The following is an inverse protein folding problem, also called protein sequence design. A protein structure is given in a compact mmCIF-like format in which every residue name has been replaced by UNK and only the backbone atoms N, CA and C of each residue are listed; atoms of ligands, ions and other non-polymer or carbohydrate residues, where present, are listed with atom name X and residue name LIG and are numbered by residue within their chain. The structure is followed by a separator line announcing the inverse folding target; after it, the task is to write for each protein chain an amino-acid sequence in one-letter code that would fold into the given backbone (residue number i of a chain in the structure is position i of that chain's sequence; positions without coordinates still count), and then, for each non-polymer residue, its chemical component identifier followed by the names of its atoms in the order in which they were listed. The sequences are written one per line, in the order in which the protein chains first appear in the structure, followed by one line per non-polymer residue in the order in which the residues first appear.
data_IF_493304183679
#
_entry.id   IF_493304183679
#
_cell.length_a   1.000
_cell.length_b   1.000
_cell.length_c   1.000
_cell.angle_alpha   90.00
_cell.angle_beta   90.00
_cell.angle_gamma   90.00
#
_symmetry.space_group_name_H-M   'P 1'
#
loop_
_entity.id
_entity.type
_entity.pdbx_description
1 polymer ?
#
# COMPACT_ATOMS: atom_id res chain seq x y z
N UNK A 1 -4.56 16.91 -35.31
CA UNK A 1 -3.90 16.85 -34.00
C UNK A 1 -2.33 17.22 -34.11
N UNK A 2 -1.68 18.23 -33.27
CA UNK A 2 -0.81 18.25 -34.31
C UNK A 2 0.37 17.51 -33.16
N UNK A 3 1.16 17.42 -33.34
CA UNK A 3 2.38 16.21 -32.85
C UNK A 3 2.96 16.89 -31.98
N UNK A 4 2.97 18.22 -31.20
CA UNK A 4 3.47 18.65 -29.87
C UNK A 4 2.28 18.30 -28.99
N UNK A 5 1.11 18.30 -29.42
CA UNK A 5 0.06 17.79 -28.08
C UNK A 5 0.15 16.08 -28.45
N UNK A 6 0.24 15.65 -29.27
CA UNK A 6 0.77 13.69 -28.90
C UNK A 6 1.53 14.03 -27.56
N UNK A 7 2.82 14.42 -27.74
CA UNK A 7 3.66 14.40 -26.83
C UNK A 7 3.26 14.54 -25.51
N UNK A 8 3.05 15.44 -25.36
CA UNK A 8 2.67 16.10 -24.62
C UNK A 8 1.25 14.84 -23.69
N UNK A 9 0.58 14.46 -24.31
CA UNK A 9 -0.44 13.27 -24.11
C UNK A 9 0.25 12.30 -23.85
N UNK A 10 1.32 11.64 -24.13
CA UNK A 10 2.11 10.48 -23.83
C UNK A 10 2.77 10.93 -22.60
N UNK A 11 3.50 11.87 -22.67
CA UNK A 11 3.86 12.38 -21.31
C UNK A 11 3.33 12.23 -20.24
N UNK A 12 1.81 12.54 -20.43
CA UNK A 12 0.81 12.77 -19.62
C UNK A 12 0.40 11.06 -18.84
N UNK A 13 -0.01 10.33 -19.92
CA UNK A 13 0.14 8.88 -19.96
C UNK A 13 1.37 8.04 -19.10
N UNK A 14 2.58 8.43 -19.06
CA UNK A 14 3.50 7.86 -18.69
C UNK A 14 3.74 7.88 -17.36
N UNK A 15 3.48 9.73 -17.34
CA UNK A 15 3.49 9.95 -15.86
C UNK A 15 1.93 9.40 -14.67
N UNK A 16 1.06 9.35 -15.48
CA UNK A 16 0.02 8.70 -14.74
C UNK A 16 0.77 7.02 -14.66
N UNK A 17 1.30 6.33 -15.49
CA UNK A 17 1.27 4.90 -15.41
C UNK A 17 2.72 5.01 -14.10
N UNK A 18 3.48 5.83 -14.16
CA UNK A 18 4.72 5.92 -13.22
C UNK A 18 4.14 5.88 -11.71
N UNK A 19 3.07 7.42 -11.60
CA UNK A 19 2.58 7.37 -10.30
C UNK A 19 1.80 6.36 -9.98
N UNK A 20 0.39 5.32 -10.84
CA UNK A 20 0.05 4.13 -10.34
C UNK A 20 0.83 2.99 -9.67
N UNK A 21 2.39 3.10 -10.64
CA UNK A 21 3.30 1.95 -10.33
C UNK A 21 3.97 2.22 -8.73
N UNK A 22 4.11 3.25 -8.72
CA UNK A 22 4.47 3.82 -7.10
C UNK A 22 3.59 3.49 -6.40
N UNK A 23 2.29 3.28 -5.90
CA UNK A 23 0.56 3.80 -5.36
C UNK A 23 0.53 2.45 -5.20
N UNK A 24 0.79 1.32 -6.36
CA UNK A 24 0.55 0.07 -6.19
C UNK A 24 1.64 -0.72 -5.36
N UNK A 25 2.94 -0.35 -5.79
CA UNK A 25 3.98 -1.13 -4.62
C UNK A 25 3.79 -0.12 -3.26
N UNK A 26 3.35 1.20 -3.15
CA UNK A 26 3.34 1.09 -1.83
C UNK A 26 2.02 -0.08 -0.94
N UNK A 27 1.04 -0.02 -1.76
CA UNK A 27 -0.10 -0.61 -1.45
C UNK A 27 0.12 -2.21 -1.03
N UNK A 28 1.04 -2.81 -1.86
CA UNK A 28 1.64 -4.22 -1.72
C UNK A 28 2.54 -3.88 -0.76
N UNK A 29 3.28 -3.24 -0.46
CA UNK A 29 4.19 -3.00 1.23
C UNK A 29 3.20 -3.14 2.22
N UNK A 30 2.08 -2.34 2.17
CA UNK A 30 1.53 -1.94 3.64
C UNK A 30 0.48 -3.82 3.74
N UNK A 31 0.36 -4.11 2.59
CA UNK A 31 -0.53 -5.44 2.61
C UNK A 31 0.37 -6.77 3.42
N UNK A 32 1.80 -6.46 2.96
CA UNK A 32 2.96 -7.52 3.48
C UNK A 32 2.90 -7.21 4.99
N UNK A 33 3.04 -5.92 5.42
CA UNK A 33 3.13 -5.90 6.29
C UNK A 33 1.51 -6.11 7.10
N UNK A 34 0.72 -6.25 6.78
CA UNK A 34 -0.57 -6.86 7.44
C UNK A 34 -0.46 -7.66 7.60
N UNK A 35 0.04 -8.90 6.27
CA UNK A 35 -0.05 -10.43 6.82
C UNK A 35 1.23 -10.50 7.77
N UNK A 36 2.02 -10.21 7.43
CA UNK A 36 2.58 -10.29 9.10
C UNK A 36 2.46 -9.99 9.87
N UNK A 37 2.04 -9.47 10.50
CA UNK A 37 0.61 -8.84 11.76
C UNK A 37 -0.06 -9.93 12.21
N UNK A 38 -0.56 -10.38 11.11
CA UNK A 38 -2.01 -11.52 11.05
C UNK A 38 -1.36 -12.53 11.39
N UNK A 39 0.13 -12.61 11.03
CA UNK A 39 0.37 -14.18 10.95
C UNK A 39 1.07 -14.47 12.48
N UNK A 40 1.92 -13.45 12.99
CA UNK A 40 2.52 -12.94 14.06
C UNK A 40 0.85 -13.51 15.48
N UNK A 41 0.25 -12.34 14.75
CA UNK A 41 -1.04 -12.48 15.88
C UNK A 41 -1.54 -13.54 15.98
N UNK A 42 -1.63 -14.80 15.10
CA UNK A 42 -2.36 -16.56 14.74
C UNK A 42 -1.59 -16.96 15.92
N UNK A 43 -0.08 -16.60 15.66
CA UNK A 43 0.76 -17.66 16.20
C UNK A 43 0.60 -17.79 18.00
N UNK A 44 0.62 -16.40 18.42
CA UNK A 44 0.93 -15.96 19.75
C UNK A 44 -0.85 -15.82 20.36
N UNK A 45 -1.88 -15.70 19.90
CA UNK A 45 -3.09 -16.25 19.95
C UNK A 45 -3.53 -16.91 21.32
N UNK A 46 -2.74 -17.77 21.62
CA UNK A 46 -3.58 -18.44 22.54
C UNK A 46 -2.60 -18.19 23.77
N UNK A 47 -1.05 -17.84 23.69
CA UNK A 47 -0.57 -17.50 24.57
C UNK A 47 -1.09 -16.57 25.84
N UNK A 48 -0.43 -16.53 26.98
CA UNK A 48 -1.11 -15.90 28.10
C UNK A 48 -0.70 -14.24 27.94
N UNK A 49 -1.06 -13.46 27.99
CA UNK A 49 -1.09 -11.68 27.66
C UNK A 49 0.62 -11.68 28.76
N UNK A 50 0.50 -12.52 30.15
CA UNK A 50 1.81 -12.34 30.71
C UNK A 50 2.87 -12.82 30.32
N UNK A 51 2.64 -13.62 29.59
CA UNK A 51 4.31 -14.08 28.91
C UNK A 51 5.10 -13.25 28.55
N UNK A 52 6.49 -13.42 28.97
CA UNK A 52 7.42 -12.22 28.40
C UNK A 52 7.77 -12.95 27.24
N UNK A 53 8.46 -11.66 26.44
CA UNK A 53 8.89 -11.65 24.88
C UNK A 53 9.90 -10.26 25.05
N UNK A 54 10.91 -10.40 24.04
CA UNK A 54 12.00 -9.61 24.07
C UNK A 54 11.33 -8.74 22.60
N UNK A 55 11.46 -7.54 22.57
CA UNK A 55 11.12 -6.69 21.61
C UNK A 55 12.64 -6.01 21.36
N UNK A 56 12.70 -6.23 19.94
CA UNK A 56 13.72 -5.19 19.18
C UNK A 56 13.46 -3.37 19.24
N UNK A 57 14.25 -2.74 19.51
CA UNK A 57 14.37 -1.62 19.38
C UNK A 57 15.21 -0.91 19.06
N UNK A 58 15.77 -0.70 17.64
CA UNK A 58 17.33 -0.51 16.76
C UNK A 58 17.78 -1.59 17.66
N UNK A 59 18.86 -0.97 18.34
CA UNK A 59 20.10 -2.34 18.00
C UNK A 59 19.49 -2.50 19.69
N UNK A 60 18.71 -2.26 20.52
CA UNK A 60 18.65 -2.85 21.66
C UNK A 60 17.38 -3.88 21.89
N UNK A 61 17.44 -5.03 22.96
CA UNK A 61 16.62 -5.85 22.91
C UNK A 61 15.60 -5.52 24.74
N UNK A 62 14.61 -5.37 24.14
CA UNK A 62 13.74 -5.03 25.48
C UNK A 62 13.21 -6.25 26.01
N UNK A 63 12.94 -6.35 27.31
CA UNK A 63 12.04 -7.30 28.04
C UNK A 63 10.55 -6.90 28.01
N UNK A 64 9.13 -7.05 27.16
CA UNK A 64 7.97 -6.75 27.50
C UNK A 64 7.07 -7.63 27.51
N UNK A 65 5.86 -7.82 28.11
CA UNK A 65 4.62 -8.72 28.23
C UNK A 65 3.86 -8.55 26.22
N UNK A 66 3.64 -9.71 26.54
CA UNK A 66 3.38 -9.78 25.38
C UNK A 66 1.73 -9.59 24.89
N UNK A 67 0.67 -8.81 25.75
CA UNK A 67 -0.64 -8.15 25.73
C UNK A 67 -0.24 -6.59 25.32
N UNK A 68 0.57 -6.35 26.00
CA UNK A 68 1.43 -5.09 25.22
C UNK A 68 1.61 -5.16 23.87
N UNK A 69 2.14 -5.95 23.52
CA UNK A 69 2.93 -6.14 22.16
C UNK A 69 1.49 -6.79 21.34
N UNK A 70 0.61 -7.28 21.74
CA UNK A 70 -0.48 -7.83 20.97
C UNK A 70 -1.40 -6.32 20.96
N UNK A 71 -1.78 -5.63 21.69
CA UNK A 71 -2.27 -4.34 21.44
C UNK A 71 -1.98 -3.59 20.44
N UNK A 72 -0.03 -3.23 20.47
CA UNK A 72 0.38 -2.49 19.71
C UNK A 72 0.32 -3.42 18.31
N UNK A 73 0.54 -4.16 17.78
CA UNK A 73 0.02 -4.77 16.39
C UNK A 73 -1.17 -4.55 16.48
N UNK A 74 -2.63 -4.73 16.98
CA UNK A 74 -4.07 -4.70 16.78
C UNK A 74 -4.19 -3.43 16.05
N UNK A 75 -3.43 -2.52 16.64
CA UNK A 75 -3.42 -0.65 16.65
C UNK A 75 -2.81 -0.04 15.40
N UNK A 76 -1.63 -0.85 15.01
CA UNK A 76 -0.97 -1.01 13.61
C UNK A 76 -1.71 -1.79 12.69
N UNK A 77 -2.45 -2.96 13.03
CA UNK A 77 -3.27 -3.17 11.58
C UNK A 77 -4.70 -2.51 11.30
N UNK A 78 -5.18 -1.88 12.45
CA UNK A 78 -6.58 -0.97 12.19
C UNK A 78 -5.65 0.42 11.17
N UNK A 79 -4.70 1.07 11.72
CA UNK A 79 -3.60 1.98 10.93
C UNK A 79 -3.70 1.43 9.36
N UNK A 80 -3.14 -0.17 9.28
CA UNK A 80 -2.66 -0.23 7.71
C UNK A 80 -4.02 -0.88 7.12
N UNK A 81 -5.29 -0.78 7.73
CA UNK A 81 -6.42 -1.53 7.14
C UNK A 81 -7.09 0.21 6.02
N UNK A 82 -7.12 0.93 7.40
CA UNK A 82 -7.73 2.31 6.76
C UNK A 82 -6.51 3.36 5.61
N UNK A 83 -5.22 3.11 5.59
CA UNK A 83 -4.04 3.44 4.68
C UNK A 83 -4.62 2.77 3.60
N UNK A 84 -4.51 1.05 3.60
CA UNK A 84 -5.04 0.09 2.33
C UNK A 84 -6.01 0.81 1.53
N UNK A 85 -6.92 0.80 2.49
CA UNK A 85 -8.22 1.19 1.76
C UNK A 85 -8.28 2.88 1.00
N UNK A 86 -7.80 3.48 1.76
CA UNK A 86 -7.22 4.80 1.18
C UNK A 86 -6.49 4.58 0.32
N UNK A 87 -5.52 3.55 -0.19
CA UNK A 87 -4.31 3.79 -1.02
C UNK A 87 -5.36 2.59 -2.81
N UNK A 88 -6.07 2.26 -2.49
CA UNK A 88 -7.02 1.23 -2.95
C UNK A 88 -7.54 2.41 -4.06
N UNK A 89 -8.48 2.68 -3.18
CA UNK A 89 -9.18 3.73 -3.64
C UNK A 89 -8.19 4.35 -4.75
N UNK A 90 -7.41 5.45 -4.92
CA UNK A 90 -6.27 6.26 -5.14
C UNK A 90 -5.72 5.31 -6.14
N UNK A 91 -5.40 3.95 -6.39
CA UNK A 91 -4.91 3.23 -6.92
C UNK A 91 -5.92 3.11 -8.33
N UNK A 92 -7.16 2.88 -8.22
CA UNK A 92 -8.35 3.14 -8.67
C UNK A 92 -8.43 3.94 -9.45
N UNK A 93 -8.50 5.05 -9.06
CA UNK A 93 -8.52 6.55 -9.81
C UNK A 93 -7.29 6.53 -11.01
N UNK A 94 -6.55 6.48 -10.10
CA UNK A 94 -5.30 6.80 -11.51
C UNK A 94 -5.52 5.37 -12.69
N UNK A 95 -5.85 4.18 -12.16
CA UNK A 95 -6.23 3.02 -13.49
C UNK A 95 -6.92 3.98 -14.30
N UNK A 96 -8.13 3.88 -13.91
CA UNK A 96 -8.90 4.54 -14.65
C UNK A 96 -8.71 5.92 -15.26
N UNK A 97 -7.93 6.52 -14.47
CA UNK A 97 -7.73 8.14 -15.20
C UNK A 97 -6.52 7.35 -16.85
N UNK A 98 -5.86 6.54 -16.47
CA UNK A 98 -4.92 6.15 -17.08
C UNK A 98 -5.43 5.34 -18.23
N UNK A 99 -6.62 4.83 -18.28
CA UNK A 99 -7.44 3.72 -19.41
C UNK A 99 -7.92 4.91 -20.33
N UNK A 100 -8.68 5.56 -19.54
CA UNK A 100 -9.46 7.01 -20.07
C UNK A 100 -8.26 7.39 -21.22
N UNK A 101 -7.48 8.19 -20.68
CA UNK A 101 -6.33 9.06 -21.57
C UNK A 101 -5.87 7.91 -22.58
N UNK A 102 -5.49 6.83 -22.47
CA UNK A 102 -5.53 5.84 -23.54
C UNK A 102 -6.11 5.72 -24.78
N UNK A 103 -7.67 5.77 -24.59
CA UNK A 103 -8.49 5.28 -25.22
C UNK A 103 -9.01 7.30 -25.58
N UNK A 104 -8.53 7.89 -25.08
CA UNK A 104 -8.62 9.60 -25.98
C UNK A 104 -7.48 9.44 -27.06
N UNK A 105 -6.43 9.03 -26.19
CA UNK A 105 -5.47 9.08 -27.11
C UNK A 105 -5.61 8.25 -28.95
N UNK A 106 -6.01 7.18 -28.57
CA UNK A 106 -6.36 6.55 -29.87
C UNK A 106 -7.63 7.05 -30.73
N UNK A 107 -8.19 7.36 -30.13
CA UNK A 107 -9.78 7.90 -30.74
C UNK A 107 -8.96 9.22 -31.75
N UNK A 108 -8.29 9.70 -31.08
CA UNK A 108 -7.67 10.83 -31.76
C UNK A 108 -6.43 10.35 -32.85
N UNK A 109 -5.52 9.20 -32.69
CA UNK A 109 -4.46 9.21 -33.85
C UNK A 109 -5.52 8.24 -35.04
N UNK A 110 -6.48 7.69 -34.19
CA UNK A 110 -7.50 6.82 -35.46
C UNK A 110 -8.08 8.23 -36.52
N UNK A 111 -7.89 9.07 -36.14
CA UNK A 111 -8.88 10.31 -36.84
C UNK A 111 -7.51 10.78 -37.91
#
# INVERSE_FOLDING_TARGET
MCIRDRQEEIQKLQQLQQNFEQIRSHRIQLERRENELKNTLSKVNEMSDDTEIFKNIGQLMIKSKLGETKKEMLSEMEDLESKIISIKSREKSLEDRFNQGQADLRAKLGQ
#
